data_IF_803321928263
#
_entry.id   IF_803321928263
#
_cell.length_a   1.000
_cell.length_b   1.000
_cell.length_c   1.000
_cell.angle_alpha   90.00
_cell.angle_beta   90.00
_cell.angle_gamma   90.00
#
_symmetry.space_group_name_H-M   'P 1'
#
loop_
_entity.id
_entity.type
_entity.pdbx_description
1 polymer ?
#
# COMPACT_ATOMS: atom_id res chain seq x y z
N UNK A 1 -26.88 -7.56 -5.92
CA UNK A 1 -25.94 -8.48 -5.15
C UNK A 1 -26.12 -9.87 -6.22
N UNK A 2 -26.95 -11.10 -6.09
CA UNK A 2 -27.05 -12.34 -6.71
C UNK A 2 -26.40 -11.87 -8.02
N UNK A 3 -26.92 -10.74 -8.80
CA UNK A 3 -26.84 -11.28 -10.57
C UNK A 3 -25.26 -10.80 -10.64
N UNK A 4 -24.54 -10.33 -9.64
CA UNK A 4 -23.24 -9.64 -10.29
C UNK A 4 -22.54 -11.02 -9.58
N UNK A 5 -22.67 -11.86 -8.74
CA UNK A 5 -21.44 -12.67 -9.00
C UNK A 5 -22.05 -14.15 -9.88
N UNK A 6 -23.07 -14.45 -9.96
CA UNK A 6 -23.28 -15.30 -11.35
C UNK A 6 -22.45 -14.36 -12.87
N UNK A 7 -22.69 -13.44 -13.19
CA UNK A 7 -21.78 -12.63 -13.97
C UNK A 7 -20.41 -12.60 -14.04
N UNK A 8 -19.51 -12.61 -12.83
CA UNK A 8 -18.50 -13.03 -12.46
C UNK A 8 -17.67 -14.33 -12.86
N UNK A 9 -18.48 -15.32 -12.79
CA UNK A 9 -17.97 -16.86 -12.87
C UNK A 9 -18.52 -17.20 -14.29
N UNK A 10 -19.43 -16.11 -15.39
CA UNK A 10 -19.58 -16.69 -16.85
C UNK A 10 -18.92 -15.15 -17.67
N UNK A 11 -17.91 -14.87 -16.84
CA UNK A 11 -17.10 -13.67 -17.51
C UNK A 11 -15.68 -14.22 -18.68
N UNK A 12 -15.59 -13.69 -19.92
CA UNK A 12 -14.47 -14.37 -20.57
C UNK A 12 -12.69 -14.64 -20.34
N UNK A 13 -12.62 -13.52 -19.13
CA UNK A 13 -11.39 -13.77 -18.55
C UNK A 13 -11.23 -14.94 -17.41
N UNK A 14 -12.33 -15.67 -16.68
CA UNK A 14 -12.64 -16.61 -16.10
C UNK A 14 -12.07 -17.63 -17.12
N UNK A 15 -12.08 -18.00 -18.39
CA UNK A 15 -11.69 -18.94 -19.61
C UNK A 15 -10.25 -18.69 -19.50
N UNK A 16 -9.61 -17.61 -19.59
CA UNK A 16 -8.17 -17.50 -19.84
C UNK A 16 -7.41 -17.96 -18.82
N UNK A 17 -7.04 -19.02 -19.06
CA UNK A 17 -6.26 -19.56 -18.48
C UNK A 17 -4.95 -18.78 -17.83
N UNK A 18 -4.09 -18.10 -18.93
CA UNK A 18 -3.14 -16.85 -18.25
C UNK A 18 -3.45 -16.03 -17.33
N UNK A 19 -4.58 -15.80 -17.46
CA UNK A 19 -5.32 -15.05 -16.43
C UNK A 19 -5.54 -14.96 -15.35
N UNK A 20 -5.99 -16.17 -14.99
CA UNK A 20 -6.64 -17.24 -14.23
C UNK A 20 -5.34 -17.81 -13.05
N UNK A 21 -4.16 -17.69 -13.71
CA UNK A 21 -2.97 -18.13 -13.60
C UNK A 21 -2.26 -17.11 -12.61
N UNK A 22 -2.20 -16.09 -13.59
CA UNK A 22 -1.97 -14.31 -12.81
C UNK A 22 -2.56 -13.90 -11.95
N UNK A 23 -3.61 -14.10 -11.95
CA UNK A 23 -4.54 -13.51 -10.70
C UNK A 23 -4.53 -14.50 -9.24
N UNK A 24 -4.60 -15.82 -9.30
CA UNK A 24 -4.56 -16.82 -8.60
C UNK A 24 -2.73 -16.48 -7.65
N UNK A 25 -2.36 -16.30 -8.43
CA UNK A 25 -0.45 -16.01 -7.96
C UNK A 25 -0.87 -14.98 -7.10
N UNK A 26 -1.16 -14.03 -7.82
CA UNK A 26 -1.17 -12.52 -7.29
C UNK A 26 -2.16 -12.38 -5.68
N UNK A 27 -2.80 -13.19 -5.76
CA UNK A 27 -4.00 -13.29 -4.28
C UNK A 27 -3.34 -14.17 -3.61
N UNK A 28 -2.79 -14.53 -4.09
CA UNK A 28 -1.68 -15.48 -2.90
C UNK A 28 -0.89 -14.66 -2.02
N UNK A 29 0.20 -13.99 -3.24
CA UNK A 29 1.07 -13.12 -2.86
C UNK A 29 0.75 -12.04 -2.16
N UNK A 30 -0.49 -11.38 -2.45
CA UNK A 30 -0.75 -10.36 -1.41
C UNK A 30 -1.14 -10.88 -0.02
N UNK A 31 -2.31 -11.87 -0.30
CA UNK A 31 -2.08 -11.88 1.60
C UNK A 31 -0.89 -12.55 1.97
N UNK A 32 0.02 -13.32 1.23
CA UNK A 32 1.43 -13.54 2.25
C UNK A 32 2.20 -12.35 2.39
N UNK A 33 2.01 -11.38 1.47
CA UNK A 33 2.27 -10.13 1.69
C UNK A 33 1.78 -9.40 3.42
N UNK A 34 0.66 -9.38 3.34
CA UNK A 34 -0.10 -8.89 4.25
C UNK A 34 0.66 -9.77 5.49
N UNK A 35 0.67 -10.59 5.72
CA UNK A 35 0.86 -11.66 6.87
C UNK A 35 2.35 -11.66 7.14
N UNK A 36 3.34 -11.44 6.28
CA UNK A 36 4.65 -11.13 5.96
C UNK A 36 4.36 -9.93 7.08
N UNK A 37 4.42 -9.06 6.46
CA UNK A 37 4.37 -7.60 6.92
C UNK A 37 3.72 -7.29 8.63
N UNK A 38 2.98 -8.24 9.55
CA UNK A 38 2.63 -8.26 10.52
C UNK A 38 4.13 -9.14 10.91
N UNK A 39 4.52 -10.16 10.35
CA UNK A 39 5.52 -11.02 11.34
C UNK A 39 7.08 -10.52 11.04
N UNK A 40 7.14 -9.16 9.84
CA UNK A 40 8.18 -8.60 10.18
C UNK A 40 8.35 -7.61 11.80
N UNK A 41 6.86 -6.96 11.56
CA UNK A 41 7.26 -5.82 13.20
C UNK A 41 6.85 -6.99 14.24
N UNK A 42 6.13 -7.79 14.51
CA UNK A 42 6.35 -8.70 15.52
C UNK A 42 7.52 -9.76 15.98
N UNK A 43 8.91 -10.03 14.61
CA UNK A 43 10.39 -10.40 14.78
C UNK A 43 11.04 -9.30 15.15
N UNK A 44 10.63 -7.69 14.76
CA UNK A 44 11.20 -7.03 15.37
C UNK A 44 10.69 -6.23 16.71
N UNK A 45 9.89 -6.86 16.74
CA UNK A 45 9.70 -6.01 18.55
C UNK A 45 9.42 -6.80 19.48
N UNK A 46 8.74 -8.11 19.54
CA UNK A 46 9.00 -8.98 20.34
C UNK A 46 10.28 -9.91 20.08
N UNK A 47 10.99 -10.07 18.95
CA UNK A 47 12.26 -11.73 19.14
C UNK A 47 13.25 -10.47 19.51
N UNK A 48 13.59 -9.55 18.19
CA UNK A 48 14.97 -8.79 18.37
C UNK A 48 15.00 -7.67 19.34
N UNK A 49 13.45 -7.44 19.69
CA UNK A 49 13.82 -5.97 20.64
C UNK A 49 14.34 -5.06 20.05
N UNK A 50 14.51 -4.65 18.78
CA UNK A 50 14.70 -3.45 18.22
C UNK A 50 14.42 -2.13 18.47
N UNK A 51 14.91 -1.33 18.57
CA UNK A 51 14.42 0.23 18.94
C UNK A 51 13.49 0.62 18.12
N UNK A 52 12.85 1.86 18.35
CA UNK A 52 12.27 3.15 17.56
C UNK A 52 12.52 2.97 16.65
N UNK A 53 13.61 3.20 16.62
CA UNK A 53 14.81 4.09 15.25
C UNK A 53 14.56 3.04 14.26
N UNK A 54 15.36 1.62 14.71
CA UNK A 54 15.55 0.11 14.03
C UNK A 54 14.46 0.06 13.66
N UNK A 55 13.46 0.16 13.72
CA UNK A 55 11.88 -0.37 13.16
C UNK A 55 11.64 0.95 12.07
N UNK A 56 11.71 1.98 12.50
CA UNK A 56 11.87 3.12 11.73
C UNK A 56 12.58 2.64 10.16
N UNK A 57 13.77 2.26 10.56
CA UNK A 57 14.67 2.17 9.25
C UNK A 57 14.38 0.72 8.83
N UNK A 58 14.09 -0.33 9.42
CA UNK A 58 13.55 -1.56 8.81
C UNK A 58 12.19 -1.22 7.80
N UNK A 59 11.60 -0.48 8.43
CA UNK A 59 9.99 -0.07 7.93
C UNK A 59 10.55 1.26 6.29
N UNK A 60 11.41 1.60 6.46
CA UNK A 60 11.89 2.29 5.07
C UNK A 60 12.84 1.75 4.15
N UNK A 61 13.38 0.68 4.83
CA UNK A 61 14.21 -0.28 3.94
C UNK A 61 13.11 -0.98 2.94
N UNK A 62 12.18 -1.53 3.17
CA UNK A 62 11.25 -2.16 2.27
C UNK A 62 10.24 -1.16 1.49
N UNK A 63 10.38 0.17 1.47
CA UNK A 63 9.69 1.06 0.54
C UNK A 63 10.98 2.03 0.47
N UNK A 64 12.39 1.87 0.51
CA UNK A 64 13.13 2.99 -0.32
C UNK A 64 13.67 2.36 -1.54
N UNK A 65 13.45 0.92 -2.11
CA UNK A 65 13.37 0.94 -3.45
C UNK A 65 12.90 1.47 -4.44
N UNK A 66 11.78 1.99 -4.10
CA UNK A 66 10.27 2.68 -4.98
C UNK A 66 10.92 4.30 -5.42
N UNK A 67 11.64 4.44 -4.04
CA UNK A 67 12.32 6.14 -3.93
C UNK A 67 14.12 6.12 -4.95
N UNK A 68 14.28 4.90 -4.49
CA UNK A 68 15.65 5.08 -5.55
C UNK A 68 15.82 4.09 -6.82
N UNK A 69 14.97 3.47 -7.27
CA UNK A 69 15.00 2.80 -8.61
C UNK A 69 13.42 2.19 -9.38
N UNK A 70 12.47 3.08 -8.48
CA UNK A 70 11.56 2.98 -9.06
C UNK A 70 11.14 3.80 -10.40
N UNK A 71 11.33 4.92 -10.46
CA UNK A 71 11.52 5.22 -11.69
C UNK A 71 12.46 4.84 -12.92
N UNK A 72 13.85 4.76 -12.36
CA UNK A 72 14.39 3.75 -13.46
C UNK A 72 13.92 2.26 -13.96
N UNK A 73 13.26 1.42 -12.69
CA UNK A 73 13.02 0.46 -13.21
C UNK A 73 11.82 0.09 -13.96
N UNK A 74 11.07 1.10 -14.51
CA UNK A 74 10.48 1.22 -15.21
C UNK A 74 10.56 0.79 -17.36
N UNK A 75 12.14 1.65 -17.44
CA UNK A 75 12.87 1.66 -18.14
C UNK A 75 13.26 0.47 -18.62
N UNK A 76 14.01 0.04 -17.28
CA UNK A 76 14.81 -0.76 -17.52
C UNK A 76 13.87 -2.58 -18.11
N UNK A 77 12.56 -2.61 -17.32
CA UNK A 77 11.68 -3.60 -17.60
C UNK A 77 10.86 -3.97 -18.86
N UNK A 78 11.01 -2.14 -19.54
CA UNK A 78 10.36 -2.06 -20.66
C UNK A 78 11.32 -3.11 -22.02
N UNK A 79 12.89 -3.03 -21.32
CA UNK A 79 13.74 -3.96 -22.72
C UNK A 79 14.02 -5.09 -21.66
N UNK A 80 12.74 -5.73 -21.25
CA UNK A 80 13.48 -7.07 -20.86
C UNK A 80 11.93 -7.89 -20.67
N UNK A 81 11.74 -9.15 -20.81
CA UNK A 81 10.67 -9.91 -20.72
C UNK A 81 9.86 -9.88 -19.21
N UNK A 82 8.65 -9.43 -19.22
CA UNK A 82 8.01 -9.15 -18.33
C UNK A 82 7.82 -10.35 -17.01
N UNK A 83 7.87 -11.53 -17.92
CA UNK A 83 7.20 -12.79 -17.12
C UNK A 83 8.90 -13.41 -16.60
N UNK A 84 9.72 -12.95 -17.27
CA UNK A 84 11.07 -13.78 -16.62
C UNK A 84 11.38 -12.70 -15.48
N UNK A 85 11.00 -11.25 -15.33
CA UNK A 85 11.69 -10.23 -14.65
C UNK A 85 10.78 -10.66 -13.29
N UNK A 86 9.49 -11.51 -13.45
CA UNK A 86 8.55 -11.69 -12.51
C UNK A 86 8.93 -13.04 -12.05
N UNK A 87 9.72 -14.08 -12.44
CA UNK A 87 9.81 -15.03 -12.24
C UNK A 87 11.23 -15.01 -10.77
N UNK A 88 12.05 -14.26 -11.46
CA UNK A 88 13.25 -14.00 -10.65
C UNK A 88 13.16 -13.66 -9.78
N UNK A 89 12.27 -12.22 -9.62
CA UNK A 89 11.83 -11.13 -8.42
C UNK A 89 10.53 -12.38 -7.56
N UNK A 90 10.69 -12.95 -7.86
CA UNK A 90 9.44 -14.18 -7.25
C UNK A 90 10.36 -15.23 -6.48
N UNK A 91 11.57 -15.78 -7.14
CA UNK A 91 12.21 -16.70 -6.55
C UNK A 91 13.34 -15.85 -5.56
N UNK A 92 14.09 -14.89 -5.93
CA UNK A 92 14.80 -13.99 -4.82
C UNK A 92 13.89 -13.51 -3.82
N UNK A 93 12.63 -13.31 -3.60
CA UNK A 93 12.09 -13.11 -2.36
C UNK A 93 11.51 -14.63 -1.55
N UNK A 94 11.56 -15.32 -2.26
CA UNK A 94 11.60 -17.09 -1.80
C UNK A 94 12.76 -17.24 -0.82
N UNK A 95 14.19 -16.94 -1.86
CA UNK A 95 15.40 -17.26 -0.99
C UNK A 95 15.26 -16.60 0.39
N UNK A 96 14.86 -14.83 0.25
CA UNK A 96 14.76 -13.96 1.27
C UNK A 96 13.82 -14.55 2.72
N UNK A 97 13.13 -14.89 2.04
CA UNK A 97 11.75 -15.31 2.90
C UNK A 97 12.35 -16.35 3.73
N UNK A 98 12.40 -17.65 3.26
CA UNK A 98 12.95 -18.70 3.82
C UNK A 98 14.14 -18.70 4.72
N UNK A 99 15.03 -17.54 4.32
CA UNK A 99 16.46 -17.53 5.15
C UNK A 99 16.38 -17.00 6.68
N UNK A 100 15.08 -16.41 7.01
CA UNK A 100 14.85 -15.88 8.45
C UNK A 100 14.35 -17.23 9.33
N UNK A 101 13.78 -17.83 8.90
CA UNK A 101 13.28 -19.24 9.79
C UNK A 101 14.28 -20.71 9.86
N UNK A 102 14.98 -20.46 8.33
CA UNK A 102 16.35 -21.21 9.02
C UNK A 102 17.10 -20.03 9.97
N UNK A 103 17.43 -18.84 10.13
CA UNK A 103 18.86 -18.16 10.61
C UNK A 103 18.07 -18.28 11.76
N UNK A 104 16.27 -18.29 12.55
CA UNK A 104 16.01 -18.81 13.66
C UNK A 104 16.43 -19.69 14.36
N UNK A 105 16.12 -21.20 12.81
CA UNK A 105 16.46 -22.19 13.97
C UNK A 105 17.98 -22.47 14.34
N UNK A 106 18.59 -21.71 13.41
CA UNK A 106 20.13 -21.67 13.73
C UNK A 106 20.78 -20.94 15.02
N UNK A 107 19.60 -20.04 15.93
CA UNK A 107 20.03 -19.02 16.17
C UNK A 107 21.28 -17.50 16.06
N UNK A 108 21.07 -17.78 14.77
CA UNK A 108 21.90 -16.90 13.99
C UNK A 108 21.32 -15.53 13.52
N UNK A 109 19.85 -15.63 13.76
CA UNK A 109 18.72 -14.48 13.50
C UNK A 109 19.21 -13.03 14.25
N UNK A 110 19.70 -12.08 13.16
CA UNK A 110 19.66 -10.84 13.58
C UNK A 110 19.11 -9.26 12.73
N UNK A 111 19.12 -8.50 13.58
CA UNK A 111 18.22 -7.45 13.24
C UNK A 111 18.69 -6.52 11.76
N UNK A 112 19.82 -6.71 11.22
CA UNK A 112 20.99 -6.59 9.88
C UNK A 112 20.42 -7.42 9.27
N UNK A 113 20.11 -8.91 9.59
CA UNK A 113 19.74 -10.08 8.51
C UNK A 113 18.00 -9.69 8.18
N UNK A 114 17.71 -9.14 9.32
CA UNK A 114 16.04 -8.79 9.15
C UNK A 114 16.17 -7.51 7.93
N UNK A 115 17.06 -6.55 7.87
CA UNK A 115 17.12 -5.33 7.42
C UNK A 115 17.24 -5.39 5.64
N UNK A 116 18.31 -6.65 5.85
CA UNK A 116 19.14 -7.06 4.23
C UNK A 116 17.67 -7.56 3.61
N UNK A 117 17.03 -8.80 4.29
CA UNK A 117 15.75 -9.19 3.96
C UNK A 117 14.59 -8.22 3.21
N UNK A 118 14.40 -7.35 4.51
CA UNK A 118 13.30 -5.70 4.04
C UNK A 118 13.84 -5.18 2.90
N UNK A 119 15.28 -5.01 2.54
CA UNK A 119 15.64 -4.24 1.50
C UNK A 119 15.24 -5.24 0.19
N UNK A 120 15.98 -6.16 0.13
CA UNK A 120 16.08 -7.33 -0.73
C UNK A 120 14.44 -7.39 -1.39
N UNK A 121 13.54 -7.89 -0.28
CA UNK A 121 11.86 -7.66 -0.93
C UNK A 121 11.21 -6.44 -1.32
N UNK A 122 11.98 -5.29 -0.50
CA UNK A 122 11.51 -4.05 -1.16
C UNK A 122 11.98 -3.66 -2.98
N UNK A 123 13.04 -4.40 -2.91
CA UNK A 123 13.77 -4.57 -4.63
C UNK A 123 13.08 -4.99 -5.63
N UNK A 124 12.85 -6.71 -5.28
CA UNK A 124 12.26 -7.46 -6.13
C UNK A 124 10.55 -6.92 -5.82
N UNK A 125 9.71 -6.74 -4.78
CA UNK A 125 8.82 -5.77 -5.09
C UNK A 125 8.39 -4.63 -6.66
N UNK A 126 9.49 -3.56 -6.28
CA UNK A 126 9.43 -2.73 -7.40
C UNK A 126 9.65 -3.61 -9.13
N UNK A 127 10.53 -4.02 -8.93
CA UNK A 127 11.01 -5.05 -10.03
C UNK A 127 9.77 -5.64 -10.69
N UNK A 128 8.96 -6.34 -9.98
CA UNK A 128 7.43 -7.12 -9.75
C UNK A 128 6.28 -6.19 -10.34
N UNK A 129 6.44 -5.39 -9.57
CA UNK A 129 4.93 -4.66 -9.77
C UNK A 129 5.43 -3.60 -10.83
N UNK A 130 6.29 -3.00 -11.42
CA UNK A 130 6.15 -2.94 -12.53
C UNK A 130 6.05 -4.02 -13.82
N UNK A 131 6.84 -5.03 -14.20
CA UNK A 131 6.82 -5.74 -14.71
C UNK A 131 5.11 -6.37 -14.91
N UNK A 132 4.77 -6.81 -13.46
CA UNK A 132 3.56 -7.13 -13.56
C UNK A 132 2.32 -6.28 -14.52
N UNK A 133 2.33 -4.95 -13.92
CA UNK A 133 1.16 -3.88 -14.69
C UNK A 133 1.58 -4.01 -16.16
N UNK A 134 2.82 -3.74 -16.63
CA UNK A 134 3.01 -4.02 -18.42
C UNK A 134 2.89 -5.54 -19.01
N UNK A 135 2.34 -6.55 -17.50
CA UNK A 135 2.32 -7.76 -18.36
C UNK A 135 0.48 -8.21 -18.37
N UNK A 136 -0.30 -7.29 -18.02
CA UNK A 136 -1.61 -7.55 -17.66
C UNK A 136 -2.55 -6.91 -18.69
N UNK A 137 -2.08 -6.10 -19.89
CA UNK A 137 -2.27 -6.33 -21.07
C UNK A 137 -1.78 -6.72 -21.94
N UNK A 138 -1.03 -7.42 -21.87
CA UNK A 138 -0.50 -8.92 -23.00
C UNK A 138 -1.14 -9.76 -22.85
N UNK A 139 -1.78 -9.99 -21.80
CA UNK A 139 -2.39 -11.59 -21.49
C UNK A 139 -3.92 -11.32 -21.49
N UNK A 140 -4.98 -10.14 -21.05
CA UNK A 140 -5.69 -9.83 -21.40
C UNK A 140 -5.91 -8.72 -22.35
N UNK A 141 -7.06 -9.42 -23.27
CA UNK A 141 -7.77 -8.35 -24.04
C UNK A 141 -7.96 -7.02 -24.37
N UNK A 142 -7.68 -6.15 -25.18
CA UNK A 142 -8.12 -4.37 -24.91
C UNK A 142 -9.53 -4.47 -23.61
N UNK A 143 -10.56 -5.23 -24.92
CA UNK A 143 -11.72 -5.17 -24.14
C UNK A 143 -12.09 -5.34 -22.66
N UNK A 144 -10.69 -6.38 -22.23
CA UNK A 144 -11.09 -7.01 -20.88
C UNK A 144 -9.79 -6.22 -19.99
N UNK A 145 -9.04 -5.54 -20.12
CA UNK A 145 -8.27 -4.62 -18.89
C UNK A 145 -8.74 -4.35 -18.31
N UNK A 146 -9.91 -3.35 -17.85
CA UNK A 146 -10.74 -2.69 -17.23
C UNK A 146 -11.41 -4.02 -16.02
N UNK A 147 -12.06 -5.00 -16.43
CA UNK A 147 -12.32 -6.07 -16.04
C UNK A 147 -11.35 -6.65 -15.26
N UNK A 148 -9.78 -6.93 -15.70
CA UNK A 148 -8.93 -7.49 -15.26
C UNK A 148 -8.62 -6.72 -14.09
N UNK A 149 -8.13 -5.70 -14.27
CA UNK A 149 -7.88 -4.92 -13.22
C UNK A 149 -8.78 -4.80 -12.07
N UNK A 150 -10.10 -4.46 -12.13
CA UNK A 150 -11.14 -4.74 -11.08
C UNK A 150 -11.19 -5.84 -10.22
N UNK A 151 -10.77 -6.93 -11.01
CA UNK A 151 -10.61 -8.27 -10.47
C UNK A 151 -9.32 -8.40 -9.34
N UNK A 152 -8.62 -8.12 -9.93
CA UNK A 152 -7.40 -7.56 -9.46
C UNK A 152 -7.55 -6.89 -7.92
N UNK A 153 -7.72 -6.06 -8.55
CA UNK A 153 -8.46 -4.71 -7.24
C UNK A 153 -8.53 -5.22 -5.93
N UNK A 154 -9.87 -6.36 -6.37
CA UNK A 154 -10.98 -6.56 -5.23
C UNK A 154 -9.65 -7.70 -4.64
N UNK A 155 -9.05 -8.50 -5.02
CA UNK A 155 -8.17 -9.47 -4.44
C UNK A 155 -7.47 -8.62 -3.69
N UNK A 156 -6.78 -7.28 -4.45
CA UNK A 156 -5.88 -6.72 -3.46
C UNK A 156 -6.56 -6.31 -1.72
N UNK A 157 -7.79 -5.43 -2.15
CA UNK A 157 -8.56 -5.31 -0.82
C UNK A 157 -9.11 -6.79 -0.01
N UNK A 158 -9.29 -7.41 -0.49
CA UNK A 158 -9.41 -8.56 0.24
C UNK A 158 -8.36 -9.24 1.12
N UNK A 159 -7.06 -9.02 0.91
CA UNK A 159 -5.67 -9.21 0.97
C UNK A 159 -5.62 -8.43 2.26
N UNK A 160 -5.75 -6.96 2.15
CA UNK A 160 -5.39 -5.88 2.61
C UNK A 160 -6.41 -6.49 3.75
N UNK A 161 -7.46 -6.45 4.03
CA UNK A 161 -8.45 -6.90 4.85
C UNK A 161 -8.30 -8.01 5.92
N UNK A 162 -8.21 -8.72 5.52
CA UNK A 162 -8.35 -10.44 5.71
C UNK A 162 -6.81 -10.76 6.39
N UNK A 163 -5.61 -10.15 5.25
CA UNK A 163 -4.30 -10.02 5.59
C UNK A 163 -4.06 -10.48 7.00
N UNK A 164 -3.85 -9.37 7.48
CA UNK A 164 -3.45 -8.98 8.92
C UNK A 164 -4.09 -10.00 10.02
N UNK A 165 -5.79 -10.17 9.94
CA UNK A 165 -6.41 -11.05 11.13
C UNK A 165 -5.63 -12.75 10.74
N UNK A 166 -5.30 -13.22 9.30
CA UNK A 166 -5.02 -14.77 9.35
C UNK A 166 -3.51 -14.59 9.64
N UNK A 167 -2.57 -13.04 9.22
CA UNK A 167 -1.23 -13.12 10.41
C UNK A 167 -1.27 -13.03 11.31
N UNK A 168 -2.07 -12.58 12.37
CA UNK A 168 -2.25 -12.65 13.59
C UNK A 168 -2.76 -14.05 14.31
N UNK A 169 -3.70 -14.49 13.69
CA UNK A 169 -3.88 -15.91 14.11
C UNK A 169 -2.91 -17.00 13.93
N UNK A 170 -2.07 -16.61 12.77
CA UNK A 170 -0.82 -17.53 12.79
C UNK A 170 -0.10 -16.96 13.77
N UNK A 171 0.32 -16.11 13.65
CA UNK A 171 1.42 -15.82 15.23
C UNK A 171 1.01 -15.71 16.35
N UNK A 172 -0.50 -16.79 16.66
CA UNK A 172 -0.96 -16.78 17.86
C UNK A 172 -0.57 -18.75 18.00
N UNK A 173 -0.46 -19.30 16.99
CA UNK A 173 0.14 -20.12 16.82
C UNK A 173 1.73 -20.99 16.80
N UNK A 174 2.03 -20.17 15.59
CA UNK A 174 3.52 -20.15 15.45
C UNK A 174 4.65 -19.18 15.61
N UNK A 175 5.60 -19.45 16.45
CA UNK A 175 6.99 -18.43 16.64
C UNK A 175 6.80 -17.61 15.10
N UNK A 176 6.72 -15.62 15.65
CA UNK A 176 6.83 -15.36 14.46
C UNK A 176 8.17 -15.42 13.28
N UNK A 177 9.22 -16.12 13.10
CA UNK A 177 10.13 -16.30 12.01
C UNK A 177 9.68 -17.16 11.48
N UNK A 178 8.63 -18.44 12.03
CA UNK A 178 8.19 -19.82 11.45
C UNK A 178 6.97 -19.31 10.43
N UNK A 179 6.06 -18.08 10.89
CA UNK A 179 5.10 -17.63 10.17
C UNK A 179 5.56 -16.85 8.42
N UNK A 180 6.70 -16.69 8.87
CA UNK A 180 7.47 -16.46 6.97
C UNK A 180 7.54 -18.02 6.07
N UNK A 181 7.66 -19.34 6.60
CA UNK A 181 7.69 -20.36 5.82
C UNK A 181 5.94 -20.05 5.17
N UNK A 182 5.23 -19.94 6.14
CA UNK A 182 4.00 -19.80 5.03
C UNK A 182 3.84 -18.42 4.33
N UNK A 183 4.61 -17.63 4.16
CA UNK A 183 4.59 -16.53 3.43
C UNK A 183 5.19 -16.65 2.09
N UNK A 184 6.38 -17.62 2.75
CA UNK A 184 7.10 -18.30 1.05
C UNK A 184 6.76 -18.96 0.39
N UNK A 185 5.58 -19.96 1.01
CA UNK A 185 5.16 -20.68 0.48
C UNK A 185 3.87 -20.42 -0.97
N UNK A 186 3.19 -18.89 -0.08
CA UNK A 186 2.46 -18.25 -1.17
C UNK A 186 2.94 -17.59 -2.25
N UNK A 187 3.95 -17.14 -2.11
CA UNK A 187 5.54 -16.98 -3.27
C UNK A 187 5.95 -17.77 -4.01
N UNK A 188 5.90 -19.06 -3.47
CA UNK A 188 6.30 -20.18 -4.59
C UNK A 188 5.40 -20.32 -5.18
N UNK A 189 3.69 -20.87 -4.94
CA UNK A 189 2.72 -20.98 -5.36
C UNK A 189 2.60 -19.24 -6.77
N UNK A 190 2.79 -18.41 -6.02
CA UNK A 190 2.32 -16.99 -6.93
C UNK A 190 3.55 -17.09 -7.98
N UNK A 191 4.77 -18.08 -7.75
CA UNK A 191 5.75 -17.85 -9.17
C UNK A 191 5.65 -19.04 -9.81
N UNK A 192 5.10 -19.92 -9.21
CA UNK A 192 4.99 -21.09 -10.19
C UNK A 192 3.82 -21.06 -10.89
N UNK A 193 2.18 -20.26 -10.64
CA UNK A 193 1.32 -19.88 -11.54
C UNK A 193 1.82 -19.06 -12.34
N UNK A 194 2.60 -17.80 -12.33
CA UNK A 194 3.08 -17.21 -13.67
C UNK A 194 4.09 -18.05 -14.20
N UNK A 195 5.10 -19.06 -13.94
CA UNK A 195 5.67 -20.11 -14.66
C UNK A 195 4.84 -20.99 -15.71
N UNK A 196 3.27 -21.25 -14.74
CA UNK A 196 2.61 -21.46 -16.27
C UNK A 196 2.01 -21.02 -17.38
N UNK A 197 2.29 -19.81 -17.10
CA UNK A 197 1.81 -19.08 -18.37
C UNK A 197 2.73 -19.06 -19.51
N UNK A 198 1.93 -19.50 -20.82
CA UNK A 198 2.35 -19.86 -21.98
C UNK A 198 2.64 -19.01 -22.62
N UNK A 199 1.45 -17.87 -22.64
CA UNK A 199 1.26 -16.58 -23.63
C UNK A 199 2.69 -16.32 -24.31
N UNK A 200 2.57 -16.34 -25.34
CA UNK A 200 3.92 -15.46 -26.05
C UNK A 200 4.08 -13.88 -25.62
N UNK A 201 4.90 -13.19 -25.48
CA UNK A 201 5.79 -12.03 -24.48
C UNK A 201 5.98 -11.17 -26.37
N UNK A 202 5.76 -10.40 -26.64
CA UNK A 202 5.91 -9.59 -28.06
C UNK A 202 7.40 -9.33 -27.47
N UNK A 203 8.28 -9.42 -28.56
CA UNK A 203 9.72 -8.88 -28.37
C UNK A 203 10.03 -7.29 -27.56
N UNK A 204 10.89 -7.06 -26.58
CA UNK A 204 10.91 -5.67 -26.04
C UNK A 204 11.46 -4.84 -27.23
N UNK A 205 10.44 -3.73 -26.56
CA UNK A 205 10.48 -2.73 -27.55
C UNK A 205 11.52 -1.53 -26.51
N UNK A 206 12.33 -1.14 -26.97
CA UNK A 206 13.46 -0.05 -26.34
C UNK A 206 12.41 1.01 -27.39
N UNK A 207 11.92 1.82 -25.63
CA UNK A 207 11.31 3.61 -26.45
C UNK A 207 12.53 4.33 -26.29
N UNK A 208 12.77 5.15 -27.35
CA UNK A 208 13.48 6.09 -27.85
C UNK A 208 13.81 7.39 -26.85
N UNK A 209 12.68 7.50 -26.10
CA UNK A 209 13.02 8.49 -25.41
C UNK A 209 13.35 8.55 -23.87
N UNK A 210 14.25 9.32 -22.97
CA UNK A 210 15.18 9.14 -22.76
C UNK A 210 14.10 9.07 -21.17
N UNK A 211 14.36 8.54 -20.05
CA UNK A 211 13.90 8.05 -18.57
C UNK A 211 13.77 9.65 -18.13
N UNK A 212 14.85 9.99 -18.13
CA UNK A 212 14.98 12.04 -17.70
C UNK A 212 13.71 12.33 -18.09
N UNK A 213 14.06 12.70 -19.74
CA UNK A 213 12.46 13.09 -20.51
C UNK A 213 11.27 13.24 -20.32
N UNK A 214 10.88 11.75 -19.63
CA UNK A 214 9.41 11.58 -19.45
C UNK A 214 9.39 11.88 -18.34
N UNK A 215 10.57 11.69 -17.09
CA UNK A 215 10.18 12.11 -15.92
C UNK A 215 9.73 13.93 -15.92
N UNK A 216 10.62 14.24 -16.39
CA UNK A 216 10.86 16.10 -16.58
C UNK A 216 9.67 16.59 -16.88
N UNK A 217 8.64 15.56 -18.05
CA UNK A 217 7.49 16.38 -18.55
C UNK A 217 6.48 16.17 -18.31
N UNK A 218 6.34 15.15 -17.37
CA UNK A 218 5.11 14.75 -16.26
C UNK A 218 5.19 15.63 -15.10
N UNK A 219 6.52 15.59 -14.76
CA UNK A 219 6.63 16.68 -13.59
C UNK A 219 6.22 18.13 -13.94
N UNK A 220 6.82 18.68 -15.02
CA UNK A 220 6.95 19.72 -15.56
C UNK A 220 4.71 19.78 -15.51
N UNK A 221 3.90 18.81 -16.45
CA UNK A 221 2.68 19.17 -16.20
C UNK A 221 2.25 19.11 -15.28
N UNK A 222 2.41 18.43 -14.17
CA UNK A 222 1.80 18.73 -12.75
C UNK A 222 2.37 19.68 -11.92
N UNK A 223 3.38 20.40 -12.10
CA UNK A 223 3.71 21.24 -11.56
C UNK A 223 3.35 22.59 -12.28
N UNK A 224 2.44 22.67 -13.58
CA UNK A 224 1.60 23.73 -14.91
C UNK A 224 0.41 23.74 -14.35
N UNK A 225 0.40 22.75 -13.85
CA UNK A 225 -1.67 22.70 -13.54
C UNK A 225 -1.71 23.18 -12.27
N UNK A 226 -2.60 24.28 -11.67
CA UNK A 226 -2.87 25.18 -10.94
C UNK A 226 -3.42 24.18 -9.50
N UNK A 227 -4.37 23.13 -9.93
CA UNK A 227 -4.88 22.08 -9.35
C UNK A 227 -4.02 20.84 -9.06
N UNK A 228 -3.45 20.85 -9.54
CA UNK A 228 -2.79 19.27 -9.01
C UNK A 228 -1.57 19.56 -8.41
N UNK A 229 -0.38 20.35 -8.75
CA UNK A 229 0.40 20.98 -8.22
C UNK A 229 0.16 21.00 -6.68
N UNK A 230 -0.89 21.54 -5.81
CA UNK A 230 -1.07 21.88 -4.77
C UNK A 230 -1.60 20.67 -3.76
N UNK A 231 -2.36 19.58 -5.06
CA UNK A 231 -3.30 18.41 -4.27
C UNK A 231 -1.85 17.32 -4.17
N UNK A 232 -1.24 17.21 -4.88
CA UNK A 232 -0.03 16.34 -5.07
C UNK A 232 1.06 16.68 -3.92
N UNK A 233 1.06 18.02 -4.27
CA UNK A 233 1.95 18.52 -2.27
C UNK A 233 1.25 17.72 -0.73
N UNK A 234 0.11 18.23 -1.19
CA UNK A 234 -0.86 17.88 0.36
C UNK A 234 -0.79 16.17 0.23
N UNK A 235 -1.20 15.57 -0.64
CA UNK A 235 -1.13 14.02 -1.01
C UNK A 235 0.24 13.09 -0.06
N UNK A 236 1.24 13.88 -0.85
CA UNK A 236 2.70 13.69 -0.68
C UNK A 236 3.34 13.63 0.82
N UNK A 237 2.49 14.78 1.65
CA UNK A 237 2.73 15.22 2.83
C UNK A 237 2.34 14.22 4.07
N UNK A 238 0.62 13.91 3.44
CA UNK A 238 -0.14 12.80 4.05
C UNK A 238 0.83 12.00 3.60
N UNK A 239 1.23 11.60 2.89
CA UNK A 239 1.58 9.96 2.94
C UNK A 239 3.02 9.42 3.45
N UNK A 240 3.37 10.72 3.87
CA UNK A 240 5.12 10.71 5.03
C UNK A 240 4.18 10.25 6.15
N UNK A 241 3.45 11.55 6.60
CA UNK A 241 2.97 11.15 8.06
C UNK A 241 2.11 9.67 8.34
N UNK A 242 1.28 9.20 7.04
CA UNK A 242 0.40 8.35 7.51
C UNK A 242 1.75 6.87 7.29
N UNK A 243 3.01 7.19 6.70
CA UNK A 243 3.97 6.11 6.50
C UNK A 243 4.60 5.96 8.09
N UNK A 244 4.30 7.25 8.82
CA UNK A 244 5.14 7.29 10.14
C UNK A 244 3.87 6.85 11.11
N UNK A 245 2.57 6.82 11.13
CA UNK A 245 1.83 6.56 11.91
C UNK A 245 1.22 4.48 11.74
N UNK A 246 2.18 3.82 10.78
CA UNK A 246 1.97 3.11 10.59
C UNK A 246 3.21 2.48 10.74
N UNK A 247 4.16 2.62 11.07
CA UNK A 247 5.69 2.19 11.92
C UNK A 247 5.34 2.29 13.29
N UNK A 248 4.52 3.43 13.78
CA UNK A 248 4.33 3.49 15.62
C UNK A 248 2.98 2.77 15.48
N UNK A 249 2.12 2.52 15.30
CA UNK A 249 1.00 1.79 15.84
C UNK A 249 1.70 0.09 16.33
N UNK A 250 2.49 -0.80 15.53
CA UNK A 250 2.38 -2.00 16.05
C UNK A 250 3.39 -1.88 17.28
N UNK A 251 4.05 -0.95 17.43
CA UNK A 251 5.19 -0.52 18.77
C UNK A 251 4.19 -0.06 19.88
N UNK A 252 3.09 0.89 19.58
CA UNK A 252 1.87 0.91 20.38
C UNK A 252 1.59 -0.17 21.19
N UNK A 253 0.90 -0.80 20.23
CA UNK A 253 0.53 -2.11 20.58
C UNK A 253 0.97 -3.35 21.24
N UNK A 254 2.18 -3.66 20.46
CA UNK A 254 3.00 -4.77 20.83
C UNK A 254 4.04 -4.47 21.93
N UNK A 255 4.46 -3.50 22.32
CA UNK A 255 5.96 -3.26 23.15
C UNK A 255 5.22 -1.90 24.16
N UNK A 256 4.16 -0.63 24.05
CA UNK A 256 3.55 -0.08 25.07
C UNK A 256 2.83 -0.12 25.95
N UNK A 257 1.44 -1.14 24.90
CA UNK A 257 0.20 -1.64 25.66
C UNK A 257 0.87 -3.44 26.26
N UNK A 258 1.87 -4.05 25.73
CA UNK A 258 1.91 -5.72 26.13
C UNK A 258 0.82 -6.66 25.42
N UNK A 259 0.24 -5.92 23.78
CA UNK A 259 -0.89 -6.33 23.47
C UNK A 259 -0.19 -7.46 22.74
N UNK A 260 -0.77 -9.31 22.29
CA UNK A 260 -0.12 -9.72 21.17
C UNK A 260 -0.38 -9.46 19.82
N UNK A 261 0.40 -9.92 19.10
CA UNK A 261 0.34 -10.44 17.79
C UNK A 261 -1.03 -10.52 16.90
N UNK A 262 -1.30 -11.47 17.50
CA UNK A 262 -3.31 -11.61 17.64
C UNK A 262 -3.60 -10.47 17.59
N UNK A 263 -4.00 -10.11 18.41
CA UNK A 263 -4.54 -8.69 18.94
C UNK A 263 -4.37 -7.77 18.11
N UNK A 264 -3.36 -7.27 17.62
CA UNK A 264 -3.27 -6.50 16.41
C UNK A 264 -3.45 -7.04 15.50
N UNK A 265 -2.99 -7.89 14.63
CA UNK A 265 -3.94 -8.98 13.45
C UNK A 265 -5.55 -8.62 13.61
N UNK A 266 -6.01 -8.95 14.48
CA UNK A 266 -7.60 -8.60 14.84
C UNK A 266 -8.00 -6.83 14.65
N UNK A 267 -7.24 -6.39 15.17
CA UNK A 267 -7.81 -4.76 15.25
C UNK A 267 -7.58 -4.13 13.92
N UNK A 268 -6.04 -4.64 13.07
CA UNK A 268 -5.96 -4.21 11.91
C UNK A 268 -6.90 -4.92 11.09
N UNK A 269 -7.84 -6.09 11.16
CA UNK A 269 -8.91 -6.76 10.01
C UNK A 269 -10.29 -5.85 10.81
N UNK A 270 -10.45 -5.72 11.99
CA UNK A 270 -12.13 -5.12 12.39
C UNK A 270 -11.84 -3.46 11.57
N UNK A 271 -10.69 -3.05 11.69
CA UNK A 271 -10.95 -1.47 10.96
C UNK A 271 -11.19 -1.75 9.40
N UNK A 272 -10.36 -2.55 8.55
CA UNK A 272 -10.81 -2.93 7.09
C UNK A 272 -12.49 -2.75 7.08
N UNK A 273 -13.25 -3.77 8.02
CA UNK A 273 -14.99 -3.22 7.65
C UNK A 273 -15.46 -1.79 7.43
N UNK A 274 -14.89 -0.71 8.29
CA UNK A 274 -14.72 0.76 8.29
C UNK A 274 -14.73 1.22 6.38
N UNK A 275 -13.61 0.31 6.01
CA UNK A 275 -13.36 0.55 4.10
C UNK A 275 -14.23 -0.03 3.38
N UNK A 276 -14.78 -1.07 3.88
CA UNK A 276 -15.72 -2.01 2.65
C UNK A 276 -16.75 -0.59 2.75
N UNK A 277 -17.71 -0.17 4.46
CA UNK A 277 -18.46 0.77 4.75
C UNK A 277 -18.56 2.11 4.16
N UNK A 278 -17.01 2.52 4.16
CA UNK A 278 -16.71 3.58 3.07
C UNK A 278 -17.16 3.78 1.64
N UNK A 279 -16.38 2.21 1.21
CA UNK A 279 -16.69 2.56 0.18
C UNK A 279 -18.34 2.25 -0.33
N UNK A 280 -19.06 2.01 -0.07
CA UNK A 280 -20.44 1.85 -0.37
C UNK A 280 -21.33 3.12 -0.11
N UNK A 281 -20.34 3.72 0.74
CA UNK A 281 -21.53 4.99 1.36
C UNK A 281 -20.88 6.39 0.26
N UNK A 282 -19.92 6.45 -0.35
CA UNK A 282 -18.84 7.52 -1.10
C UNK A 282 -19.89 8.12 -2.02
N UNK A 283 -20.63 7.65 -2.48
CA UNK A 283 -21.74 8.06 -3.76
C UNK A 283 -22.65 9.02 -2.78
N UNK A 284 -23.10 8.14 -1.48
CA UNK A 284 -23.79 9.86 -0.86
C UNK A 284 -23.42 10.65 -0.54
N UNK A 285 -22.14 10.55 0.04
CA UNK A 285 -21.04 12.01 0.79
C UNK A 285 -20.90 12.83 -0.23
N UNK A 286 -20.75 12.07 -1.65
CA UNK A 286 -20.52 12.98 -3.28
C UNK A 286 -21.76 13.92 -3.44
N UNK A 287 -22.82 13.10 -3.31
CA UNK A 287 -24.31 13.95 -3.84
C UNK A 287 -24.64 15.13 -2.73
N UNK A 288 -23.92 15.17 -1.49
CA UNK A 288 -24.62 16.02 0.03
C UNK A 288 -23.55 16.77 0.07
N UNK A 289 -21.96 17.16 -0.13
CA UNK A 289 -21.12 17.77 -0.15
C UNK A 289 -20.31 17.84 -1.56
N UNK A 290 -20.32 17.31 -2.08
CA UNK A 290 -19.67 17.66 -3.86
C UNK A 290 -18.11 17.31 -3.51
N UNK A 291 -17.64 17.15 -4.86
CA UNK A 291 -16.36 16.23 -4.85
C UNK A 291 -14.92 17.06 -3.65
N UNK A 292 -14.69 18.03 -3.88
CA UNK A 292 -13.81 18.63 -3.13
C UNK A 292 -13.96 18.70 -1.79
N UNK A 293 -15.33 19.02 -0.98
CA UNK A 293 -15.46 19.18 -0.02
C UNK A 293 -15.52 17.40 0.97
N UNK A 294 -15.98 16.58 0.07
CA UNK A 294 -15.57 15.30 0.40
C UNK A 294 -13.95 14.84 0.33
N UNK A 295 -13.31 15.10 -0.13
CA UNK A 295 -12.02 14.99 -0.17
C UNK A 295 -11.36 15.21 0.88
N UNK A 296 -11.62 16.75 1.33
CA UNK A 296 -11.29 17.58 2.44
C UNK A 296 -11.68 17.10 3.96
N UNK A 297 -13.11 16.70 3.83
CA UNK A 297 -13.83 16.68 5.41
C UNK A 297 -13.20 15.20 5.60
N UNK A 298 -13.46 13.62 4.85
CA UNK A 298 -13.22 12.97 5.38
C UNK A 298 -11.85 12.60 5.33
N UNK A 299 -10.99 13.44 4.75
CA UNK A 299 -9.32 13.35 4.70
C UNK A 299 -9.30 13.80 6.39
N UNK A 300 -9.38 14.66 6.75
CA UNK A 300 -9.67 15.21 8.27
C UNK A 300 -10.10 14.63 8.96
N UNK A 301 -11.52 13.65 9.25
CA UNK A 301 -11.97 13.22 9.94
C UNK A 301 -11.01 12.14 10.18
N UNK A 302 -10.87 11.41 9.14
CA UNK A 302 -9.87 9.82 9.02
C UNK A 302 -9.30 9.67 9.36
N UNK A 303 -8.01 11.42 9.18
CA UNK A 303 -6.96 11.02 10.29
C UNK A 303 -7.43 11.67 11.66
N UNK A 304 -7.94 12.94 12.08
CA UNK A 304 -8.30 13.22 13.10
C UNK A 304 -8.30 12.24 14.47
N UNK A 305 -9.38 11.00 13.95
CA UNK A 305 -10.12 9.89 14.93
C UNK A 305 -8.67 9.09 15.67
N UNK A 306 -7.85 9.00 14.61
CA UNK A 306 -6.40 8.50 15.31
C UNK A 306 -5.74 8.86 16.28
N UNK A 307 -5.98 10.43 16.66
CA UNK A 307 -5.45 10.80 17.96
C UNK A 307 -5.79 9.89 19.18
N UNK A 308 -6.97 9.32 18.62
CA UNK A 308 -7.60 8.71 19.92
C UNK A 308 -6.72 7.44 20.39
N UNK A 309 -6.10 7.13 19.47
CA UNK A 309 -4.96 5.74 20.01
C UNK A 309 -3.86 5.97 20.69
N UNK A 310 -3.01 7.13 20.95
CA UNK A 310 -2.94 7.31 21.67
C UNK A 310 -3.13 7.59 23.03
N UNK A 311 -4.14 7.78 23.54
CA UNK A 311 -4.47 7.36 24.89
C UNK A 311 -5.08 6.59 25.17
N UNK A 312 -5.17 5.20 24.28
CA UNK A 312 -5.00 3.47 24.79
C UNK A 312 -3.78 3.54 26.01
N UNK A 313 -2.90 3.98 25.88
CA UNK A 313 -2.29 4.37 27.25
C UNK A 313 -2.83 4.21 28.44
N UNK A 314 -3.53 5.18 28.67
CA UNK A 314 -4.02 5.87 29.86
C UNK A 314 -5.20 5.56 30.05
N UNK A 315 -5.73 4.31 28.86
CA UNK A 315 -7.21 3.28 29.62
C UNK A 315 -6.76 1.96 29.22
N UNK A 316 -5.76 1.24 29.70
CA UNK A 316 -5.56 -0.49 29.22
C UNK A 316 -6.77 -1.28 28.81
N UNK A 317 -7.75 -1.03 30.04
CA UNK A 317 -8.92 -1.83 29.99
C UNK A 317 -9.59 -1.74 29.03
N UNK A 318 -9.68 -0.37 27.82
CA UNK A 318 -10.68 0.47 26.69
C UNK A 318 -9.55 0.17 25.91
N UNK A 319 -8.43 -0.34 25.66
CA UNK A 319 -7.35 0.26 24.84
C UNK A 319 -7.49 -0.61 23.15
N UNK A 320 -7.88 -1.83 23.52
CA UNK A 320 -8.38 -2.29 22.35
C UNK A 320 -9.76 -2.33 21.86
N UNK A 321 -10.80 -1.15 22.19
CA UNK A 321 -11.84 -0.74 21.66
C UNK A 321 -11.45 0.39 21.48
N UNK A 322 -10.62 1.34 21.63
CA UNK A 322 -9.88 2.90 21.43
C UNK A 322 -9.76 2.60 19.91
N UNK A 323 -8.77 1.35 19.76
CA UNK A 323 -7.70 1.17 18.48
C UNK A 323 -8.52 0.63 17.55
N UNK A 324 -9.84 -0.50 17.49
CA UNK A 324 -10.38 -0.74 17.03
C UNK A 324 -11.71 -0.02 16.47
N UNK A 325 -12.24 0.53 17.54
CA UNK A 325 -13.22 2.11 16.98
C UNK A 325 -12.53 3.02 16.13
N UNK A 326 -11.32 3.77 16.42
CA UNK A 326 -10.81 4.53 15.65
C UNK A 326 -10.10 4.22 14.34
N UNK A 327 -9.90 2.84 14.08
CA UNK A 327 -9.37 2.01 13.33
C UNK A 327 -10.80 2.24 11.96
N UNK A 328 -11.80 1.77 12.62
CA UNK A 328 -12.87 1.46 11.76
C UNK A 328 -13.58 2.93 11.39
N UNK A 329 -13.25 3.55 12.35
CA UNK A 329 -14.06 5.18 11.55
C UNK A 329 -12.72 6.14 10.86
N UNK A 330 -11.64 5.49 10.73
CA UNK A 330 -10.24 5.78 10.12
C UNK A 330 -10.15 5.48 8.83
N UNK A 331 -10.51 4.30 8.73
CA UNK A 331 -10.60 3.46 7.30
C UNK A 331 -11.62 4.15 6.52
N UNK A 332 -12.85 3.75 7.24
CA UNK A 332 -14.61 4.44 6.55
C UNK A 332 -13.89 5.69 5.50
N UNK A 333 -13.70 7.17 6.42
CA UNK A 333 -13.48 8.11 6.00
C UNK A 333 -11.91 8.19 5.27
N UNK A 334 -11.50 7.62 5.05
CA UNK A 334 -9.78 6.95 4.64
C UNK A 334 -9.90 6.51 3.07
N UNK A 335 -11.31 5.74 3.09
CA UNK A 335 -11.26 4.89 1.48
C UNK A 335 -12.16 5.98 0.83
N UNK A 336 -13.21 6.43 1.52
CA UNK A 336 -14.08 7.68 0.40
C UNK A 336 -13.24 8.90 0.23
N UNK A 337 -12.25 9.17 0.97
CA UNK A 337 -11.01 9.90 0.40
C UNK A 337 -10.37 9.31 -0.50
N UNK A 338 -9.73 8.34 -0.79
CA UNK A 338 -9.04 7.87 -1.59
C UNK A 338 -9.37 7.56 -2.60
N UNK A 339 -10.59 7.06 -3.01
CA UNK A 339 -11.11 6.80 -3.80
C UNK A 339 -11.67 7.83 -4.95
N UNK A 340 -12.63 8.70 -3.66
CA UNK A 340 -12.83 10.36 -4.44
C UNK A 340 -11.43 11.52 -5.17
N UNK A 341 -10.58 11.39 -4.27
CA UNK A 341 -9.41 12.24 -5.10
C UNK A 341 -8.53 11.48 -5.69
N UNK A 342 -8.68 9.80 -6.39
CA UNK A 342 -8.07 9.46 -7.41
C UNK A 342 -9.07 9.38 -8.99
N UNK A 343 -10.73 9.72 -8.36
CA UNK A 343 -11.56 9.90 -9.68
C UNK A 343 -11.51 11.32 -9.85
N UNK A 344 -11.62 12.01 -8.83
CA UNK A 344 -10.76 13.24 -9.50
C UNK A 344 -9.73 13.71 -10.17
N UNK A 345 -8.93 13.31 -10.17
CA UNK A 345 -7.26 13.46 -10.49
C UNK A 345 -7.87 12.29 -12.40
N UNK A 346 -8.16 11.23 -12.12
CA UNK A 346 -8.56 10.68 -13.53
C UNK A 346 -9.24 11.41 -14.45
N UNK A 347 -10.14 12.26 -13.71
CA UNK A 347 -11.37 13.21 -14.68
C UNK A 347 -10.40 14.52 -15.44
N UNK A 348 -9.42 15.39 -14.28
CA UNK A 348 -8.86 16.32 -14.66
C UNK A 348 -8.12 16.33 -16.04
N UNK A 349 -7.00 14.85 -16.20
CA UNK A 349 -5.98 14.47 -16.30
C UNK A 349 -6.29 14.40 -18.11
N UNK A 350 -5.93 14.49 -18.67
CA UNK A 350 -6.27 14.22 -20.37
C UNK A 350 -5.46 12.90 -20.27
N UNK A 351 -6.41 11.76 -21.17
CA UNK A 351 -6.08 10.72 -21.13
C UNK A 351 -4.90 10.22 -21.87
N UNK A 352 -4.17 10.79 -22.80
CA UNK A 352 -2.96 10.61 -22.80
C UNK A 352 -1.57 10.74 -21.88
N UNK A 353 -1.78 11.86 -21.21
CA UNK A 353 -0.87 11.90 -19.78
C UNK A 353 -1.48 10.87 -18.59
N UNK A 354 -2.47 10.73 -18.54
CA UNK A 354 -2.97 9.32 -17.13
C UNK A 354 -2.26 8.66 -16.85
N UNK A 355 -1.04 8.04 -17.49
CA UNK A 355 -0.39 7.07 -17.19
C UNK A 355 1.08 7.63 -16.43
N UNK A 356 1.73 8.70 -16.97
CA UNK A 356 2.52 9.62 -16.89
C UNK A 356 2.13 10.55 -15.22
N UNK A 357 0.58 11.23 -15.32
CA UNK A 357 0.28 11.87 -13.87
C UNK A 357 0.45 10.81 -12.95
N UNK A 358 -0.29 9.49 -13.21
CA UNK A 358 -0.21 8.07 -12.15
C UNK A 358 0.97 7.70 -11.75
N UNK A 359 1.89 7.44 -12.63
CA UNK A 359 3.31 6.97 -12.19
C UNK A 359 3.84 8.40 -11.11
N UNK A 360 3.49 9.59 -11.37
CA UNK A 360 4.43 11.02 -10.60
C UNK A 360 4.00 10.65 -9.44
N UNK A 361 1.93 10.65 -9.07
CA UNK A 361 1.34 10.50 -8.09
C UNK A 361 2.18 9.40 -7.00
N UNK A 362 2.18 8.13 -7.95
CA UNK A 362 3.06 6.85 -7.25
C UNK A 362 4.10 7.37 -6.87
N UNK A 363 5.01 7.43 -7.53
CA UNK A 363 6.46 8.02 -7.30
C UNK A 363 6.61 8.99 -5.78
N UNK A 364 5.67 10.07 -6.25
CA UNK A 364 5.92 11.30 -4.85
C UNK A 364 4.91 9.93 -3.00
N UNK A 365 3.84 9.39 -3.46
CA UNK A 365 3.60 8.87 -2.30
C UNK A 365 4.52 7.40 -1.63
N UNK A 366 4.60 7.13 -2.50
CA UNK A 366 5.82 5.86 -2.56
C UNK A 366 6.82 6.18 -1.79
N UNK A 367 7.96 7.17 -2.96
CA UNK A 367 8.83 7.83 -2.45
C UNK A 367 9.22 8.80 -0.99
N UNK A 368 8.09 9.35 -0.76
CA UNK A 368 8.28 9.97 0.73
C UNK A 368 7.66 8.89 1.72
N UNK A 369 7.30 7.88 1.74
CA UNK A 369 7.29 6.58 2.56
C UNK A 369 8.48 6.46 3.62
N UNK A 370 9.48 5.99 2.36
CA UNK A 370 11.00 5.96 3.50
C UNK A 370 11.08 6.83 4.53
N UNK A 371 10.70 8.07 4.18
CA UNK A 371 11.37 9.19 4.85
C UNK A 371 10.37 9.50 6.27
N UNK A 372 9.62 9.25 5.89
CA UNK A 372 8.58 9.25 7.12
C UNK A 372 8.22 7.82 8.45
N UNK A 373 8.79 6.84 7.76
CA UNK A 373 9.15 5.79 8.72
C UNK A 373 10.28 5.75 9.38
N UNK A 374 11.54 6.34 8.38
CA UNK A 374 12.71 7.00 9.30
C UNK A 374 12.36 7.82 10.24
N UNK A 375 11.78 9.01 10.21
CA UNK A 375 11.57 10.29 10.61
C UNK A 375 10.47 9.49 12.14
N UNK A 376 9.47 9.25 11.94
CA UNK A 376 8.75 8.29 12.81
C UNK A 376 9.61 7.56 13.85
N UNK A 377 10.35 6.58 13.30
CA UNK A 377 11.12 5.79 14.33
C UNK A 377 12.00 6.77 15.42
N UNK A 378 12.99 7.70 14.79
CA UNK A 378 14.01 8.59 15.45
C UNK A 378 13.03 9.75 16.44
N UNK A 379 11.48 9.75 15.85
CA UNK A 379 11.10 11.08 16.52
C UNK A 379 10.22 9.79 17.81
N UNK A 380 9.90 8.98 17.92
CA UNK A 380 9.38 8.18 18.80
C UNK A 380 10.67 8.01 19.69
N UNK A 381 11.95 7.70 19.27
CA UNK A 381 13.07 7.53 20.58
C UNK A 381 13.98 8.65 20.89
N UNK A 382 13.03 9.73 20.91
CA UNK A 382 13.06 11.26 21.32
C UNK A 382 12.28 11.39 22.08
N UNK A 383 11.18 11.50 21.96
CA UNK A 383 9.53 11.95 22.61
C UNK A 383 8.69 10.75 23.24
N UNK A 384 9.00 9.51 22.82
CA UNK A 384 7.88 8.24 22.59
C UNK A 384 7.10 8.04 22.01
N UNK A 385 6.71 6.88 21.79
CA UNK A 385 5.67 6.81 20.94
C UNK A 385 3.95 7.52 20.94
N UNK A 386 3.96 7.66 22.35
CA UNK A 386 2.85 8.47 21.83
C UNK A 386 3.09 9.99 21.70
N UNK A 387 3.99 10.56 22.12
CA UNK A 387 3.92 12.00 21.27
C UNK A 387 4.46 11.81 20.24
N UNK A 388 5.19 10.92 19.65
CA UNK A 388 5.50 11.11 18.33
C UNK A 388 4.45 11.24 17.23
N UNK A 389 3.11 9.59 17.99
CA UNK A 389 1.93 9.71 17.35
C UNK A 389 1.13 10.24 17.09
N UNK A 390 1.03 11.62 18.16
CA UNK A 390 0.16 12.76 18.01
C UNK A 390 1.23 13.75 16.79
N UNK A 391 2.37 14.04 16.94
CA UNK A 391 3.03 14.92 16.12
C UNK A 391 2.79 14.29 14.33
N UNK A 392 2.90 12.93 14.20
CA UNK A 392 2.61 12.89 12.47
C UNK A 392 0.90 12.75 12.54
N UNK A 393 0.15 12.65 13.26
CA UNK A 393 -1.18 12.27 13.10
C UNK A 393 -1.39 14.59 12.64
N UNK A 394 -1.11 14.89 13.85
CA UNK A 394 -1.04 16.70 13.64
C UNK A 394 -0.98 16.68 11.83
N UNK A 395 0.42 16.73 11.84
CA UNK A 395 1.61 16.77 10.25
C UNK A 395 0.18 15.81 9.43
N UNK A 396 -0.40 14.87 9.42
CA UNK A 396 -1.59 14.75 8.84
C UNK A 396 -3.04 15.13 8.59
N UNK A 397 -3.44 15.74 9.50
CA UNK A 397 -3.99 16.69 9.63
C UNK A 397 -3.78 17.84 8.88
N UNK A 398 -2.85 18.68 9.68
CA UNK A 398 -2.62 19.75 8.95
C UNK A 398 -2.64 19.54 7.16
N UNK A 399 -2.19 19.22 7.00
CA UNK A 399 -1.66 18.33 5.17
C UNK A 399 -3.46 17.92 4.68
N UNK A 400 -3.85 17.79 5.21
CA UNK A 400 -5.71 17.41 5.08
C UNK A 400 -6.74 18.83 5.39
N UNK A 401 -5.62 20.17 6.02
CA UNK A 401 -6.59 21.22 6.04
C UNK A 401 -6.14 22.26 4.94
N UNK A 402 -4.92 21.86 4.86
CA UNK A 402 -3.84 22.80 3.57
C UNK A 402 -4.34 22.36 2.47
N UNK A 403 -4.63 20.94 2.20
CA UNK A 403 -5.80 20.58 0.99
C UNK A 403 -6.66 21.38 0.77
N UNK A 404 -7.72 21.61 1.83
CA UNK A 404 -8.91 22.69 1.77
C UNK A 404 -8.73 23.75 1.22
N UNK A 405 -7.25 24.47 1.57
CA UNK A 405 -7.28 25.44 0.98
C UNK A 405 -7.17 25.66 -0.33
N UNK A 406 -6.80 24.50 -1.25
CA UNK A 406 -6.69 24.41 -2.56
C UNK A 406 -7.91 24.26 -3.49
N UNK A 407 -7.30 24.98 -4.92
CA UNK A 407 -8.69 25.15 -5.75
C UNK A 407 -9.42 23.80 -5.78
N UNK A 408 -8.95 22.89 -5.48
CA UNK A 408 -9.54 21.39 -5.14
C UNK A 408 -10.69 21.16 -4.25
N UNK A 409 -10.69 22.20 -3.67
CA UNK A 409 -12.09 22.23 -2.51
C UNK A 409 -13.03 22.63 -2.88
N UNK A 410 -13.35 23.58 -3.89
CA UNK A 410 -14.27 24.05 -4.43
C UNK A 410 -14.88 23.24 -5.68
N UNK A 411 -14.40 22.21 -5.94
CA UNK A 411 -14.68 21.23 -7.14
C UNK A 411 -16.33 21.14 -6.34
N UNK A 412 -17.54 21.13 -6.90
CA UNK A 412 -18.64 20.92 -6.65
C UNK A 412 -19.04 19.25 -7.57
N UNK A 413 -18.78 19.58 -8.65
CA UNK A 413 -19.08 18.50 -9.58
C UNK A 413 -18.11 18.64 -10.77
N UNK A 414 -18.09 17.54 -11.62
CA UNK A 414 -17.33 17.34 -12.84
C UNK A 414 -17.68 18.19 -13.89
N UNK A 415 -18.92 19.01 -13.96
CA UNK A 415 -19.17 20.42 -15.36
C UNK A 415 -18.37 21.32 -14.27
N UNK A 416 -17.87 21.94 -13.22
CA UNK A 416 -17.33 22.73 -12.57
C UNK A 416 -15.69 22.45 -13.30
N UNK A 417 -15.16 21.68 -13.41
CA UNK A 417 -13.57 21.44 -14.10
C UNK A 417 -13.22 22.44 -15.10
N UNK A 418 -14.10 22.52 -15.86
CA UNK A 418 -14.09 23.14 -17.38
C UNK A 418 -14.41 24.88 -17.35
N UNK A 419 -14.06 24.99 -15.55
CA UNK A 419 -14.46 26.78 -15.38
C UNK A 419 -13.27 26.60 -14.79
N UNK A 420 -12.26 26.25 -14.09
CA UNK A 420 -11.16 27.17 -13.55
C UNK A 420 -10.31 27.23 -14.59
N UNK A 421 -9.90 28.66 -14.67
CA UNK A 421 -9.14 29.15 -15.46
C UNK A 421 -7.42 28.60 -15.22
#
# INVERSE_FOLDING_TARGET
MAVTVRAWFHHPLTRNSAFMHLWAGQTAAQVGFQVGTLATSAIAISVLRASETQIGVLSALQTLAFLIVGLPAGAWVDGWRKRRVMIIAGLARIGALISIPLAYVFATLTLTHLMIVAALLGLCTVFFDVAYQSYVPIIASRRYIGAANGRLEASYQVGHAGGPGLGGWLLGLFAPPLVYLLTALTYVFSTWAIWRIATPEPAPTRTGATLVAQIREGLAFVRGQRLLFPLFSCIAAAAFAAAGIQVLLPILVLRTLDMSATQLGLLLSVGAIGGILGALTRSAWMKHLGIGRTIVVTSIIGVAVLAAQPTAVHAPAAAAAIIAVSGIVSSYFLTIYNVTQMSLRQEICPPHMLGRMNAIFRFAVWGVMPLGSLASGVAASWMGVEAAMYVFIALAVGASIAMGLTPAARIRGTSAINTIP
#
